data_IF_153124684542
#
_entry.id   IF_153124684542
#
_cell.length_a   1.000
_cell.length_b   1.000
_cell.length_c   1.000
_cell.angle_alpha   90.00
_cell.angle_beta   90.00
_cell.angle_gamma   90.00
#
_symmetry.space_group_name_H-M   'P 1'
#
loop_
_entity.id
_entity.type
_entity.pdbx_description
1 polymer ?
#
# COMPACT_ATOMS: atom_id res chain seq x y z
N UNK A 1 31.36 -47.49 -71.94
CA UNK A 1 30.37 -45.81 -71.56
C UNK A 1 29.16 -45.80 -71.41
N UNK A 2 29.20 -45.08 -70.05
CA UNK A 2 28.67 -44.60 -69.33
C UNK A 2 27.59 -43.36 -69.29
N UNK A 3 26.61 -43.34 -69.56
CA UNK A 3 25.43 -42.79 -70.12
C UNK A 3 25.59 -41.22 -69.08
N UNK A 4 25.33 -40.10 -69.96
CA UNK A 4 25.06 -38.88 -69.38
C UNK A 4 24.46 -37.80 -69.11
N UNK A 5 23.15 -38.87 -68.48
CA UNK A 5 22.19 -38.43 -67.70
C UNK A 5 21.42 -38.69 -65.94
N UNK A 6 22.57 -38.97 -65.44
CA UNK A 6 22.25 -39.04 -63.99
C UNK A 6 22.56 -38.40 -63.18
N UNK A 7 23.33 -36.82 -63.41
CA UNK A 7 23.69 -36.20 -62.84
C UNK A 7 23.03 -34.89 -62.54
N UNK A 8 22.02 -34.41 -61.95
CA UNK A 8 21.48 -33.42 -61.37
C UNK A 8 19.92 -33.51 -60.89
N UNK A 9 20.22 -33.78 -59.99
CA UNK A 9 18.91 -34.53 -59.06
C UNK A 9 20.12 -34.02 -57.26
N UNK A 10 20.54 -33.02 -56.98
CA UNK A 10 21.21 -32.71 -56.15
C UNK A 10 21.01 -31.05 -55.60
N UNK A 11 20.27 -31.09 -54.49
CA UNK A 11 20.40 -29.33 -53.94
C UNK A 11 19.33 -28.27 -53.91
N UNK A 12 18.34 -28.22 -53.66
CA UNK A 12 17.38 -27.19 -53.08
C UNK A 12 16.70 -28.28 -52.12
N UNK A 13 17.12 -28.29 -50.95
CA UNK A 13 16.83 -28.46 -49.70
C UNK A 13 16.51 -27.06 -48.95
N UNK A 14 15.70 -26.28 -49.27
CA UNK A 14 15.42 -24.90 -48.95
C UNK A 14 15.21 -24.91 -47.69
N UNK A 15 15.43 -24.93 -46.52
CA UNK A 15 14.97 -24.72 -44.86
C UNK A 15 14.13 -23.35 -44.92
N UNK A 16 12.91 -23.91 -45.46
CA UNK A 16 11.97 -22.31 -44.88
C UNK A 16 12.32 -22.17 -43.43
N UNK A 17 13.07 -21.20 -42.73
CA UNK A 17 12.58 -20.83 -41.27
C UNK A 17 11.65 -19.84 -41.34
N UNK A 18 10.33 -20.99 -40.61
CA UNK A 18 9.48 -20.31 -40.27
C UNK A 18 9.43 -19.20 -39.08
N UNK A 19 9.52 -17.89 -39.97
CA UNK A 19 9.37 -16.96 -39.16
C UNK A 19 7.77 -17.35 -38.46
N UNK A 20 7.50 -18.27 -37.42
CA UNK A 20 6.73 -18.02 -36.40
C UNK A 20 6.69 -16.52 -36.08
N UNK A 21 5.30 -15.89 -36.15
CA UNK A 21 5.35 -14.44 -35.68
C UNK A 21 5.11 -14.67 -34.15
N UNK A 22 6.24 -13.86 -33.52
CA UNK A 22 6.10 -13.50 -31.73
C UNK A 22 4.77 -12.82 -32.30
N UNK A 23 3.80 -13.88 -30.70
CA UNK A 23 2.74 -13.59 -30.68
C UNK A 23 2.71 -12.24 -30.01
N UNK A 24 2.77 -11.00 -30.45
CA UNK A 24 2.94 -9.94 -29.75
C UNK A 24 1.10 -9.92 -28.93
N UNK A 25 1.49 -10.15 -27.50
CA UNK A 25 0.14 -10.76 -26.42
C UNK A 25 -0.16 -9.48 -26.59
N UNK A 26 -1.52 -8.83 -26.76
CA UNK A 26 -2.16 -8.08 -26.54
C UNK A 26 -1.64 -7.48 -24.86
N UNK A 27 -1.35 -6.12 -24.91
CA UNK A 27 -1.21 -5.40 -23.70
C UNK A 27 -2.59 -5.55 -22.77
N UNK A 28 -2.08 -5.73 -21.19
CA UNK A 28 -3.52 -5.64 -20.31
C UNK A 28 -3.97 -4.87 -19.76
N UNK A 29 -5.00 -4.79 -20.00
CA UNK A 29 -5.59 -3.41 -19.91
C UNK A 29 -6.20 -3.48 -18.42
N UNK A 30 -5.72 -2.93 -17.42
CA UNK A 30 -6.02 -2.38 -16.10
C UNK A 30 -6.75 -1.27 -15.69
N UNK A 31 -7.42 -1.14 -15.37
CA UNK A 31 -8.48 0.53 -14.42
C UNK A 31 -7.96 0.16 -12.79
N UNK A 32 -6.87 1.15 -12.75
CA UNK A 32 -6.59 1.23 -11.95
C UNK A 32 -6.95 2.51 -10.66
N UNK A 33 -7.88 2.86 -9.82
CA UNK A 33 -8.06 3.40 -8.90
C UNK A 33 -6.72 4.60 -7.97
N UNK A 34 -6.46 5.88 -8.23
CA UNK A 34 -5.90 6.66 -7.83
C UNK A 34 -6.36 7.54 -6.91
N UNK A 35 -6.13 8.06 -5.86
CA UNK A 35 -6.24 9.53 -5.55
C UNK A 35 -5.44 10.73 -5.75
N UNK A 36 -5.84 11.90 -6.02
CA UNK A 36 -4.96 12.75 -6.68
C UNK A 36 -4.33 13.37 -5.71
N UNK A 37 -2.80 13.41 -5.54
CA UNK A 37 -1.85 13.88 -5.26
C UNK A 37 -1.51 12.56 -3.77
N UNK A 38 -2.19 11.47 -3.92
CA UNK A 38 -1.71 10.26 -2.80
C UNK A 38 -0.68 9.55 -3.46
N UNK A 39 0.29 8.75 -2.66
CA UNK A 39 1.81 8.14 -3.04
C UNK A 39 1.83 7.08 -4.26
N UNK A 40 0.31 6.61 -4.50
CA UNK A 40 -0.14 5.56 -5.87
C UNK A 40 -0.04 6.30 -7.19
N UNK A 41 -0.28 7.71 -6.86
CA UNK A 41 0.10 8.82 -8.12
C UNK A 41 1.53 8.79 -8.43
N UNK A 42 2.43 8.78 -7.34
CA UNK A 42 4.47 8.60 -7.37
C UNK A 42 4.73 7.31 -8.07
N UNK A 43 4.08 6.27 -7.94
CA UNK A 43 4.17 4.99 -8.45
C UNK A 43 3.83 5.23 -10.19
N UNK A 44 2.54 5.61 -9.85
CA UNK A 44 1.61 5.70 -11.69
C UNK A 44 2.96 6.52 -12.48
N UNK A 45 3.38 7.61 -11.87
CA UNK A 45 4.00 8.48 -12.55
C UNK A 45 5.70 8.15 -13.12
N UNK A 46 5.53 7.09 -12.26
CA UNK A 46 7.43 6.62 -12.27
C UNK A 46 6.79 5.31 -13.54
N UNK A 47 6.18 4.44 -13.06
CA UNK A 47 5.69 3.28 -14.29
C UNK A 47 6.00 4.40 -15.71
N UNK A 48 4.94 5.55 -15.90
CA UNK A 48 4.85 6.29 -17.05
C UNK A 48 6.05 7.05 -17.97
N UNK A 49 7.27 7.52 -16.52
CA UNK A 49 8.09 7.66 -17.06
C UNK A 49 9.41 7.23 -17.53
N UNK A 50 9.38 6.26 -16.96
CA UNK A 50 10.38 5.03 -17.42
C UNK A 50 10.23 3.70 -18.21
N UNK A 51 8.83 3.98 -18.39
CA UNK A 51 8.27 2.79 -19.75
C UNK A 51 7.83 1.61 -19.66
N UNK A 52 7.75 1.93 -18.01
CA UNK A 52 7.71 0.04 -17.30
C UNK A 52 6.53 -0.42 -17.85
N UNK A 53 5.23 0.16 -17.93
CA UNK A 53 4.10 -0.12 -18.79
C UNK A 53 4.55 -0.92 -19.93
N UNK A 54 4.78 0.07 -20.59
CA UNK A 54 5.32 -1.02 -22.10
C UNK A 54 6.18 -2.20 -21.59
N UNK A 55 7.35 -2.18 -21.05
CA UNK A 55 8.18 -2.96 -20.64
C UNK A 55 7.39 -4.18 -20.22
N UNK A 56 6.58 -4.01 -19.25
CA UNK A 56 5.53 -5.24 -19.13
C UNK A 56 4.14 -5.49 -19.57
N UNK A 57 4.25 -4.81 -20.70
CA UNK A 57 2.80 -5.51 -21.62
C UNK A 57 1.47 -4.74 -20.71
N UNK A 58 1.55 -3.96 -19.79
CA UNK A 58 0.60 -3.17 -19.31
C UNK A 58 0.20 -1.81 -20.06
N UNK A 59 -1.49 -1.91 -20.09
CA UNK A 59 -2.43 -1.03 -20.98
C UNK A 59 -3.04 -0.26 -19.50
N UNK A 60 -1.76 0.99 -19.26
CA UNK A 60 -2.45 0.98 -17.59
C UNK A 60 -3.54 2.18 -17.74
N UNK A 61 -4.97 2.40 -17.00
CA UNK A 61 -5.73 3.28 -17.10
C UNK A 61 -6.29 3.38 -15.57
N UNK A 62 -6.01 5.10 -15.26
CA UNK A 62 -5.99 5.93 -14.12
C UNK A 62 -7.54 5.79 -14.14
N UNK A 63 -7.91 5.14 -12.95
CA UNK A 63 -9.60 5.85 -12.51
C UNK A 63 -8.83 6.94 -11.42
N UNK A 64 -9.43 8.44 -11.20
CA UNK A 64 -9.20 9.23 -9.88
C UNK A 64 -10.10 9.40 -9.52
N UNK A 65 -9.80 9.31 -8.07
CA UNK A 65 -10.97 9.29 -7.19
C UNK A 65 -10.50 10.28 -6.11
N UNK A 66 -11.79 10.77 -5.13
CA UNK A 66 -11.85 12.11 -4.55
C UNK A 66 -11.14 11.46 -3.06
N UNK A 67 -10.82 10.31 -2.44
CA UNK A 67 -10.54 9.74 -1.18
C UNK A 67 -10.33 8.20 -1.67
N UNK A 68 -10.11 7.44 0.00
CA UNK A 68 -9.59 6.72 -0.73
C UNK A 68 -11.16 5.33 -0.09
N UNK A 69 -12.18 6.05 0.13
CA UNK A 69 -13.36 5.64 0.68
C UNK A 69 -14.09 4.98 -1.03
N UNK A 70 -13.94 6.17 -1.95
CA UNK A 70 -13.98 5.82 -3.36
C UNK A 70 -14.19 4.04 -3.79
N UNK A 71 -12.52 4.04 -3.80
CA UNK A 71 -11.93 3.01 -4.03
C UNK A 71 -13.11 1.97 -3.99
N UNK A 72 -13.18 1.10 -3.22
CA UNK A 72 -14.06 0.31 -2.91
C UNK A 72 -15.26 0.29 -3.62
N UNK A 73 -15.81 1.54 -3.87
CA UNK A 73 -16.98 1.72 -4.27
C UNK A 73 -17.03 1.50 -5.59
N UNK A 74 -16.02 2.24 -6.65
CA UNK A 74 -15.58 1.74 -7.91
C UNK A 74 -15.04 0.55 -8.23
N UNK A 75 -14.46 -0.29 -7.26
CA UNK A 75 -14.73 -2.00 -7.28
C UNK A 75 -15.87 -2.72 -7.61
N UNK A 76 -16.36 -2.45 -6.77
CA UNK A 76 -17.80 -3.08 -6.27
C UNK A 76 -18.48 -2.52 -7.05
N UNK A 77 -18.95 -1.49 -8.02
CA UNK A 77 -19.66 -1.20 -9.32
C UNK A 77 -18.89 -1.05 -11.05
N UNK A 78 -17.80 -2.14 -10.32
CA UNK A 78 -16.90 -2.71 -11.50
C UNK A 78 -16.47 -1.43 -12.66
N UNK A 79 -15.83 0.27 -12.16
CA UNK A 79 -15.70 1.05 -12.42
C UNK A 79 -13.92 0.57 -12.53
N UNK A 80 -13.34 0.17 -11.66
CA UNK A 80 -12.15 0.14 -11.28
C UNK A 80 -12.47 -1.79 -11.40
N UNK A 81 -10.94 -2.01 -11.80
CA UNK A 81 -10.49 -3.56 -11.86
C UNK A 81 -9.56 -3.68 -10.81
N UNK A 82 -8.93 -3.03 -10.26
CA UNK A 82 -7.94 -2.80 -8.79
C UNK A 82 -7.87 -1.04 -8.32
N UNK A 83 -7.94 -1.41 -6.62
CA UNK A 83 -7.59 -0.52 -6.10
C UNK A 83 -6.80 -0.50 -4.96
N UNK A 84 -6.41 0.35 -3.94
CA UNK A 84 -5.35 0.77 -3.12
C UNK A 84 -6.57 0.77 -1.71
N UNK A 85 -6.29 -0.10 -1.18
CA UNK A 85 -6.85 0.07 0.24
C UNK A 85 -6.30 -1.16 0.94
N UNK A 86 -6.75 -1.52 2.51
CA UNK A 86 -6.14 -2.28 3.53
C UNK A 86 -6.91 -3.63 3.01
N UNK A 87 -5.91 -4.73 3.98
CA UNK A 87 -6.15 -6.07 3.69
C UNK A 87 -7.43 -6.26 4.47
N UNK A 88 -7.61 -5.86 5.80
CA UNK A 88 -8.80 -6.16 6.48
C UNK A 88 -10.41 -5.77 5.59
N UNK A 89 -10.21 -4.81 5.20
CA UNK A 89 -11.62 -4.63 4.25
C UNK A 89 -11.78 -5.49 3.63
N UNK A 90 -11.06 -5.82 2.83
CA UNK A 90 -10.60 -7.12 1.76
C UNK A 90 -10.98 -8.09 2.94
N UNK A 91 -10.50 -8.38 3.65
CA UNK A 91 -11.13 -9.72 4.39
C UNK A 91 -12.47 -9.72 5.17
N UNK A 92 -13.51 -8.54 5.13
CA UNK A 92 -14.48 -8.56 5.48
C UNK A 92 -15.02 -8.77 4.40
N UNK A 93 -14.95 -8.45 3.25
CA UNK A 93 -15.87 -8.61 2.42
C UNK A 93 -15.64 -10.00 1.38
N UNK A 94 -14.76 -10.41 1.70
CA UNK A 94 -14.55 -12.49 1.72
C UNK A 94 -15.36 -13.29 2.51
N UNK A 95 -15.08 -13.00 3.69
CA UNK A 95 -16.32 -13.47 4.91
C UNK A 95 -17.63 -13.71 4.50
N UNK A 96 -17.99 -12.61 3.18
CA UNK A 96 -19.54 -12.31 2.93
C UNK A 96 -19.33 -12.93 1.48
N UNK A 97 -18.56 -13.74 0.83
CA UNK A 97 -18.69 -14.83 -0.28
C UNK A 97 -17.71 -13.61 -1.47
N UNK A 98 -17.20 -12.75 -1.25
CA UNK A 98 -16.47 -11.98 -2.43
C UNK A 98 -15.18 -12.73 -2.72
N UNK A 99 -14.75 -12.85 -4.04
CA UNK A 99 -13.61 -13.63 -4.28
C UNK A 99 -12.15 -12.55 -4.57
N UNK A 100 -12.13 -11.54 -3.51
CA UNK A 100 -11.05 -10.13 -3.67
C UNK A 100 -9.54 -10.91 -3.13
N UNK A 101 -8.28 -10.58 -3.91
CA UNK A 101 -7.24 -11.08 -3.53
C UNK A 101 -6.52 -9.91 -3.49
N UNK A 102 -5.64 -9.64 -2.90
CA UNK A 102 -4.54 -8.65 -2.33
C UNK A 102 -2.80 -9.38 -2.13
N UNK A 103 -2.25 -7.42 -3.10
CA UNK A 103 -0.92 -7.56 -2.82
C UNK A 103 -0.37 -6.57 -2.65
N UNK A 104 0.68 -6.36 -1.33
CA UNK A 104 1.09 -5.38 -0.88
C UNK A 104 1.65 -4.28 -1.72
N UNK A 105 1.19 -2.99 -1.45
CA UNK A 105 1.84 -1.97 -1.96
C UNK A 105 2.80 -0.66 -1.10
N UNK A 106 2.99 -0.78 0.14
CA UNK A 106 3.39 -0.28 0.85
C UNK A 106 3.24 -0.49 2.50
N UNK A 107 4.52 -0.77 3.07
CA UNK A 107 4.22 -1.11 4.99
C UNK A 107 4.95 -0.13 5.75
N UNK A 108 4.70 1.31 4.45
CA UNK A 108 4.78 2.67 5.55
C UNK A 108 3.67 2.90 6.43
N UNK A 109 3.84 3.46 7.55
CA UNK A 109 2.83 2.92 8.74
C UNK A 109 2.90 4.70 9.55
N UNK A 110 1.89 4.76 9.70
CA UNK A 110 1.51 6.21 10.92
C UNK A 110 2.89 6.63 11.82
N UNK A 111 2.65 7.22 12.65
CA UNK A 111 3.19 7.61 13.33
C UNK A 111 2.49 8.45 15.10
N UNK A 112 2.96 8.40 15.80
CA UNK A 112 2.56 9.35 17.22
C UNK A 112 3.41 10.51 17.45
N UNK A 113 3.31 11.37 17.09
CA UNK A 113 4.09 12.63 17.43
C UNK A 113 3.91 13.88 18.76
N UNK A 114 5.06 14.00 18.14
CA UNK A 114 4.26 15.23 19.86
C UNK A 114 5.72 16.69 19.48
N UNK A 115 4.89 17.79 19.48
CA UNK A 115 6.11 18.97 19.24
C UNK A 115 7.43 18.85 19.77
N UNK A 116 8.50 19.55 19.32
CA UNK A 116 9.72 19.50 19.65
C UNK A 116 9.92 19.41 21.23
N UNK A 117 9.43 20.45 21.87
CA UNK A 117 9.65 21.16 23.32
C UNK A 117 8.79 19.97 24.07
N UNK A 118 7.77 19.42 23.96
CA UNK A 118 6.66 18.92 24.59
C UNK A 118 7.15 18.32 25.62
N UNK A 119 6.75 18.26 27.22
CA UNK A 119 7.19 17.30 27.95
C UNK A 119 7.09 16.03 27.80
N UNK A 120 6.04 15.21 27.10
CA UNK A 120 5.47 14.14 26.67
C UNK A 120 6.79 13.32 26.00
N UNK A 121 6.99 12.15 27.04
CA UNK A 121 8.15 10.66 26.40
C UNK A 121 7.92 9.69 26.62
N UNK A 122 6.49 9.36 27.09
CA UNK A 122 6.11 8.46 27.53
C UNK A 122 4.41 8.12 26.95
N UNK A 123 3.99 6.86 26.79
CA UNK A 123 2.50 6.79 26.73
C UNK A 123 2.16 7.22 28.19
N UNK A 124 2.53 6.98 29.15
CA UNK A 124 1.74 7.69 30.28
C UNK A 124 2.02 8.82 30.93
N UNK A 125 2.70 9.82 29.71
CA UNK A 125 2.24 11.32 30.16
C UNK A 125 1.17 11.94 29.01
N UNK A 126 0.60 10.91 28.29
CA UNK A 126 -0.52 11.16 27.64
C UNK A 126 -1.93 11.23 28.51
N UNK A 127 -2.12 10.98 29.29
CA UNK A 127 -2.96 10.92 30.11
C UNK A 127 -3.68 12.19 30.53
N UNK A 128 -4.91 12.28 29.69
CA UNK A 128 -5.83 13.84 29.94
C UNK A 128 -5.25 14.92 28.82
N UNK A 129 -4.14 14.21 27.68
CA UNK A 129 -3.89 14.88 27.12
C UNK A 129 -5.04 14.80 25.96
N UNK A 130 -5.02 15.72 25.18
CA UNK A 130 -5.94 15.80 23.55
C UNK A 130 -5.09 15.56 22.43
N UNK A 131 -5.70 14.19 22.09
CA UNK A 131 -4.67 13.23 20.92
C UNK A 131 -5.37 13.46 19.94
N UNK A 132 -4.73 14.19 18.65
CA UNK A 132 -5.63 14.03 17.39
C UNK A 132 -5.01 12.74 16.67
N UNK A 133 -6.36 12.30 15.83
CA UNK A 133 -6.31 10.93 15.39
C UNK A 133 -6.95 11.41 14.10
N UNK A 134 -6.15 11.10 13.12
CA UNK A 134 -6.13 10.95 11.71
C UNK A 134 -7.25 9.64 11.08
N UNK A 135 -8.06 9.92 10.91
CA UNK A 135 -9.48 9.01 10.70
C UNK A 135 -10.47 9.32 11.88
N UNK A 136 -11.16 8.04 12.24
CA UNK A 136 -11.83 8.18 13.67
C UNK A 136 -11.63 6.94 14.79
N UNK A 137 -12.73 6.84 15.59
CA UNK A 137 -12.53 5.82 16.86
C UNK A 137 -12.30 4.60 16.01
N UNK A 138 -12.42 4.21 14.70
CA UNK A 138 -12.37 2.77 14.41
C UNK A 138 -10.88 2.49 13.23
N UNK A 139 -10.23 3.73 13.46
CA UNK A 139 -8.77 3.85 12.74
C UNK A 139 -7.59 2.91 13.63
N UNK A 140 -7.37 1.89 12.88
CA UNK A 140 -6.35 0.72 12.99
C UNK A 140 -5.39 1.56 14.00
N UNK A 141 -4.49 2.45 13.28
CA UNK A 141 -3.61 2.76 14.24
C UNK A 141 -3.96 3.44 15.54
N UNK A 142 -5.09 3.81 15.82
CA UNK A 142 -6.06 4.00 17.20
C UNK A 142 -5.61 2.92 17.90
N UNK A 143 -6.66 1.81 16.99
CA UNK A 143 -7.13 0.55 17.88
C UNK A 143 -5.53 0.42 18.54
N UNK A 144 -4.74 0.28 17.39
CA UNK A 144 -3.97 -0.42 17.82
C UNK A 144 -2.68 0.10 18.61
N UNK A 145 -3.07 1.25 18.88
CA UNK A 145 -2.10 2.35 19.80
C UNK A 145 -3.26 2.16 21.03
N UNK A 146 -4.35 2.18 21.28
CA UNK A 146 -4.95 1.56 22.63
C UNK A 146 -4.85 0.29 23.00
N UNK A 147 -4.71 -0.83 22.34
CA UNK A 147 -4.32 -1.97 22.50
C UNK A 147 -2.83 -2.32 23.28
N UNK A 148 -2.10 -1.03 22.88
CA UNK A 148 -0.68 -1.50 23.29
C UNK A 148 -1.09 -0.36 24.73
N UNK A 149 -1.19 0.79 24.54
CA UNK A 149 -1.68 1.05 25.90
C UNK A 149 -1.96 0.20 27.26
N UNK A 150 -3.48 -0.30 27.04
CA UNK A 150 -4.13 -1.27 27.88
C UNK A 150 -2.97 -2.49 27.85
N UNK A 151 -2.36 -2.91 27.16
CA UNK A 151 -1.17 -4.16 27.81
C UNK A 151 -0.14 -3.32 28.44
N UNK A 152 0.30 -1.95 27.89
CA UNK A 152 1.85 -1.49 28.92
C UNK A 152 1.69 -1.01 30.09
N UNK A 153 0.12 -0.56 29.97
CA UNK A 153 -0.17 0.59 31.60
C UNK A 153 -1.26 0.30 31.72
N UNK A 154 -2.52 -0.75 31.77
CA UNK A 154 -3.47 -1.44 32.23
C UNK A 154 -4.77 -0.53 31.72
N UNK A 155 -4.38 0.62 30.90
CA UNK A 155 -5.40 2.05 30.30
C UNK A 155 -5.77 1.94 29.13
N UNK A 156 -7.17 2.43 28.78
CA UNK A 156 -7.51 2.61 27.55
C UNK A 156 -7.48 4.07 27.19
N UNK A 157 -6.57 4.53 26.08
CA UNK A 157 -6.81 5.56 25.89
C UNK A 157 -7.64 6.41 25.83
N UNK A 158 -9.25 5.75 25.08
CA UNK A 158 -10.19 6.46 24.46
C UNK A 158 -10.29 7.05 25.68
N UNK A 159 -10.23 6.42 26.79
CA UNK A 159 -11.06 6.67 28.15
C UNK A 159 -10.31 7.89 29.38
N UNK A 160 -8.93 7.69 29.08
CA UNK A 160 -7.66 8.46 29.68
C UNK A 160 -7.10 9.90 28.74
N UNK A 161 -7.69 9.85 27.70
CA UNK A 161 -7.48 11.23 26.98
C UNK A 161 -8.42 11.71 26.42
N UNK A 162 -8.13 12.69 25.64
CA UNK A 162 -9.37 13.53 25.08
C UNK A 162 -8.51 13.47 23.53
N UNK A 163 -9.48 12.41 22.97
CA UNK A 163 -9.03 12.22 21.20
C UNK A 163 -10.10 12.93 20.47
N UNK A 164 -9.43 13.48 19.29
CA UNK A 164 -9.72 14.60 18.32
C UNK A 164 -10.05 13.78 17.44
N UNK A 165 -10.75 13.07 16.57
CA UNK A 165 -10.94 12.99 15.24
C UNK A 165 -11.09 13.86 14.07
N UNK A 166 -10.35 13.37 12.56
CA UNK A 166 -10.61 14.20 11.57
C UNK A 166 -10.14 13.80 10.55
N UNK A 167 -10.06 14.42 9.15
CA UNK A 167 -9.23 14.16 8.06
C UNK A 167 -7.83 14.09 8.43
N UNK A 168 -7.06 13.80 7.81
CA UNK A 168 -5.39 13.73 8.55
C UNK A 168 -4.70 15.36 8.01
N UNK A 169 -5.09 16.14 6.75
CA UNK A 169 -4.79 17.31 6.75
C UNK A 169 -5.29 18.52 7.96
N UNK A 170 -6.57 18.05 8.03
CA UNK A 170 -7.24 18.91 9.67
C UNK A 170 -6.38 18.53 10.46
N UNK A 171 -5.92 16.95 10.89
CA UNK A 171 -5.61 17.24 12.81
C UNK A 171 -3.76 17.24 12.23
N UNK A 172 -3.45 17.57 10.86
CA UNK A 172 -1.55 18.11 11.27
C UNK A 172 -1.97 19.74 11.51
N UNK A 173 -2.97 20.31 10.69
CA UNK A 173 -3.05 21.81 11.11
C UNK A 173 -3.48 22.14 12.36
N UNK A 174 -4.56 21.31 13.38
CA UNK A 174 -4.84 21.73 14.79
C UNK A 174 -3.33 21.02 15.54
N UNK A 175 -2.40 20.50 15.09
CA UNK A 175 -1.59 19.86 15.89
C UNK A 175 -0.18 21.24 15.57
N UNK A 176 -0.02 21.39 14.21
CA UNK A 176 1.02 22.74 14.31
C UNK A 176 0.10 23.99 15.14
N UNK A 177 -1.15 23.86 14.87
CA UNK A 177 -1.66 25.50 15.79
C UNK A 177 -1.38 25.15 17.13
N UNK A 178 -0.92 24.19 18.06
CA UNK A 178 -0.85 23.86 19.13
C UNK A 178 -2.12 23.29 19.85
N UNK A 179 -3.15 23.29 18.99
CA UNK A 179 -4.47 23.05 19.41
C UNK A 179 -4.43 21.26 19.65
N UNK A 180 -3.38 20.81 19.93
CA UNK A 180 -3.59 19.11 20.19
C UNK A 180 -1.95 19.01 21.07
N UNK A 181 -2.21 18.50 21.87
CA UNK A 181 -1.21 17.50 22.86
C UNK A 181 0.13 16.74 21.67
N UNK A 182 -0.70 15.51 21.03
CA UNK A 182 -0.27 14.92 20.45
C UNK A 182 -0.75 14.40 18.63
N UNK A 183 -0.23 13.94 17.99
CA UNK A 183 -0.98 13.49 16.99
C UNK A 183 -0.77 12.54 16.60
N UNK A 184 -1.47 11.55 16.26
CA UNK A 184 -1.15 10.01 15.55
C UNK A 184 -2.02 10.53 13.87
N UNK A 185 -0.91 10.28 12.91
CA UNK A 185 -1.06 10.25 11.72
C UNK A 185 -0.23 9.55 10.79
N UNK A 186 -1.28 9.69 9.47
CA UNK A 186 -0.15 8.89 8.12
C UNK A 186 1.00 9.32 8.00
N UNK A 187 1.97 8.32 7.57
CA UNK A 187 2.79 8.33 7.44
C UNK A 187 3.82 9.74 6.63
N UNK A 188 2.81 9.84 5.53
CA UNK A 188 3.00 11.40 4.61
C UNK A 188 2.87 12.49 5.18
N UNK A 189 2.08 12.53 6.54
CA UNK A 189 1.67 13.65 7.47
C UNK A 189 2.66 13.72 8.86
N UNK A 190 3.19 12.42 9.18
CA UNK A 190 4.03 12.11 9.93
C UNK A 190 5.57 12.58 9.53
N UNK A 191 6.05 12.31 8.44
CA UNK A 191 7.39 12.83 7.47
C UNK A 191 6.97 14.43 7.12
N UNK A 192 5.85 14.87 7.14
CA UNK A 192 6.09 16.54 6.88
C UNK A 192 6.03 17.10 8.03
N UNK A 193 5.41 16.54 9.56
CA UNK A 193 5.46 17.23 11.17
C UNK A 193 6.87 17.08 11.47
N UNK A 194 7.53 15.70 11.07
CA UNK A 194 8.92 15.69 11.28
C UNK A 194 10.22 16.40 11.02
N UNK A 195 9.55 16.75 9.57
CA UNK A 195 10.71 17.87 9.41
C UNK A 195 10.40 19.22 9.64
N UNK A 196 9.04 19.37 9.98
CA UNK A 196 9.07 20.74 10.69
C UNK A 196 9.50 20.40 11.86
N UNK A 197 10.60 19.49 13.02
CA UNK A 197 10.71 19.44 13.78
C UNK A 197 9.92 18.85 15.36
N UNK A 198 8.45 17.91 14.89
CA UNK A 198 7.72 17.36 15.58
C UNK A 198 8.73 16.00 15.67
N UNK A 199 8.28 15.16 16.99
CA UNK A 199 9.26 14.17 17.41
C UNK A 199 8.47 12.99 17.53
N UNK A 200 8.58 12.36 16.82
CA UNK A 200 8.01 10.93 17.01
C UNK A 200 8.34 10.20 18.35
N UNK A 201 6.98 9.66 18.91
CA UNK A 201 6.88 9.28 20.27
C UNK A 201 7.23 8.07 20.14
N UNK A 202 6.08 7.35 19.39
CA UNK A 202 6.08 5.66 18.46
C UNK A 202 5.85 5.99 17.08
N UNK A 203 6.27 4.70 16.13
CA UNK A 203 5.84 4.82 15.25
C UNK A 203 5.14 3.82 15.44
N UNK A 204 3.57 3.45 14.23
CA UNK A 204 2.78 2.28 14.35
C UNK A 204 3.75 0.70 14.03
N UNK A 205 4.75 1.08 13.37
CA UNK A 205 5.51 -0.33 13.55
C UNK A 205 5.79 -0.81 15.14
N UNK A 206 6.43 0.13 15.82
CA UNK A 206 7.03 -0.02 17.51
C UNK A 206 5.47 -0.23 18.32
N UNK A 207 4.42 0.08 18.02
CA UNK A 207 3.74 -0.25 18.30
C UNK A 207 3.15 -1.81 18.17
N UNK A 208 3.15 -2.54 16.85
CA UNK A 208 2.45 -3.84 16.22
C UNK A 208 3.75 -4.32 16.76
N UNK A 209 4.96 -3.96 16.74
CA UNK A 209 6.07 -5.11 17.38
C UNK A 209 5.73 -5.23 19.11
N UNK A 210 5.34 -4.62 19.81
CA UNK A 210 5.26 -4.51 21.25
C UNK A 210 4.32 -5.36 21.37
N UNK A 211 3.08 -5.50 20.60
CA UNK A 211 1.72 -5.79 20.45
C UNK A 211 2.33 -7.60 19.87
N UNK A 212 3.63 -7.73 19.82
CA UNK A 212 4.04 -9.28 19.38
C UNK A 212 3.99 -9.65 18.37
N UNK A 213 3.44 -8.86 16.87
CA UNK A 213 3.39 -9.19 15.63
C UNK A 213 5.01 -9.04 14.58
N UNK A 214 5.21 -9.95 14.23
CA UNK A 214 6.56 -10.05 14.05
C UNK A 214 6.42 -11.47 12.64
N UNK A 215 7.16 -10.93 11.32
CA UNK A 215 7.13 -9.96 10.83
C UNK A 215 6.14 -8.90 10.87
N UNK A 216 6.32 -7.70 10.46
CA UNK A 216 5.02 -6.39 10.33
C UNK A 216 4.58 -6.75 8.91
N UNK A 217 2.96 -7.06 8.74
CA UNK A 217 2.71 -7.22 7.81
C UNK A 217 2.34 -5.68 7.15
N UNK A 218 2.50 -5.73 5.81
CA UNK A 218 2.00 -4.63 4.46
C UNK A 218 0.41 -4.37 5.39
N UNK A 219 0.23 -3.31 5.25
CA UNK A 219 -1.09 -3.11 5.96
C UNK A 219 -1.98 -2.49 4.39
N UNK A 220 -1.15 -1.79 3.68
CA UNK A 220 -2.19 -1.31 2.54
C UNK A 220 -1.80 -1.98 0.93
N UNK A 221 -2.51 -2.22 0.36
CA UNK A 221 -2.43 -3.24 -0.81
C UNK A 221 -3.24 -2.80 -2.15
N UNK A 222 -2.74 -3.60 -3.57
CA UNK A 222 -3.26 -3.60 -4.28
C UNK A 222 -4.61 -5.08 -4.36
N UNK A 223 -5.77 -4.53 -4.33
CA UNK A 223 -7.36 -5.22 -3.98
C UNK A 223 -7.54 -5.39 -4.86
N UNK A 224 -8.00 -6.50 -5.88
CA UNK A 224 -8.95 -6.77 -6.85
C UNK A 224 -9.79 -7.87 -7.02
N UNK A 225 -11.03 -7.96 -7.73
CA UNK A 225 -11.61 -9.39 -7.51
C UNK A 225 -11.25 -10.42 -8.66
N UNK A 226 -10.85 -11.55 -8.32
CA UNK A 226 -10.07 -12.56 -8.82
C UNK A 226 -11.16 -13.30 -10.22
N UNK A 227 -12.71 -13.09 -9.80
CA UNK A 227 -13.39 -13.83 -10.47
C UNK A 227 -13.54 -12.84 -11.43
N UNK A 228 -14.17 -11.13 -11.31
CA UNK A 228 -13.89 -10.17 -12.12
C UNK A 228 -12.66 -9.96 -13.56
N UNK A 229 -11.58 -9.94 -12.70
CA UNK A 229 -10.44 -10.35 -13.40
C UNK A 229 -10.14 -11.94 -14.53
N UNK A 230 -10.73 -12.73 -13.93
CA UNK A 230 -10.78 -13.60 -15.02
C UNK A 230 -11.89 -13.52 -15.87
N UNK A 231 -13.29 -13.64 -15.85
CA UNK A 231 -14.37 -13.14 -16.48
C UNK A 231 -13.77 -12.36 -17.87
N UNK A 232 -13.20 -10.91 -17.27
CA UNK A 232 -12.96 -9.75 -18.22
C UNK A 232 -11.83 -10.14 -19.32
N UNK A 233 -10.87 -11.01 -18.79
CA UNK A 233 -9.74 -11.52 -19.80
C UNK A 233 -8.91 -10.72 -19.05
N UNK A 234 -8.64 -9.90 -17.85
CA UNK A 234 -6.86 -9.01 -17.80
C UNK A 234 -6.31 -10.00 -16.82
N UNK A 235 -5.01 -9.64 -16.95
CA UNK A 235 -4.00 -10.14 -16.16
C UNK A 235 -3.74 -9.25 -15.05
N UNK A 236 -3.29 -9.61 -13.94
CA UNK A 236 -2.88 -8.62 -12.78
C UNK A 236 -1.12 -8.98 -12.68
N UNK A 237 -0.52 -9.44 -13.54
CA UNK A 237 0.82 -9.76 -13.88
C UNK A 237 1.55 -8.35 -13.96
N UNK A 238 1.27 -8.10 -15.20
CA UNK A 238 1.76 -7.22 -15.76
C UNK A 238 1.38 -5.94 -15.15
N UNK A 239 0.70 -5.26 -14.09
CA UNK A 239 0.49 -3.79 -13.07
C UNK A 239 1.65 -4.86 -12.03
N UNK A 240 1.41 -5.72 -11.31
CA UNK A 240 2.23 -5.92 -10.41
C UNK A 240 4.18 -6.21 -10.73
N UNK A 241 4.21 -6.56 -11.56
CA UNK A 241 5.74 -6.38 -12.51
C UNK A 241 5.87 -4.73 -12.42
N UNK A 242 5.34 -4.04 -13.27
CA UNK A 242 5.24 -2.84 -13.56
C UNK A 242 5.52 -1.99 -12.06
N UNK A 243 4.75 -2.44 -11.02
CA UNK A 243 4.96 -1.95 -9.36
C UNK A 243 5.96 -2.03 -8.95
N UNK A 244 6.74 -3.78 -9.29
CA UNK A 244 7.65 -3.71 -9.05
C UNK A 244 9.12 -2.94 -9.11
N UNK A 245 9.17 -2.72 -10.35
CA UNK A 245 10.39 -2.27 -11.32
C UNK A 245 10.05 -0.80 -10.81
N UNK A 246 9.02 -0.21 -10.83
CA UNK A 246 8.62 1.46 -10.42
C UNK A 246 9.21 1.35 -8.91
N UNK A 247 8.86 0.45 -8.04
CA UNK A 247 9.29 0.36 -6.56
C UNK A 247 10.63 0.11 -6.53
N UNK A 248 11.33 -0.50 -7.34
CA UNK A 248 13.11 -0.55 -7.52
C UNK A 248 13.67 0.54 -7.82
N UNK A 249 12.95 1.36 -8.56
CA UNK A 249 13.54 2.89 -9.32
C UNK A 249 13.32 3.75 -8.07
N UNK A 250 12.08 3.89 -7.54
CA UNK A 250 12.24 5.04 -6.26
C UNK A 250 13.02 4.59 -5.29
N UNK A 251 13.19 3.46 -4.85
CA UNK A 251 14.00 3.14 -3.76
C UNK A 251 15.86 3.25 -4.04
N UNK A 252 15.99 3.58 -5.23
CA UNK A 252 17.74 3.29 -5.59
C UNK A 252 18.08 4.59 -6.42
N UNK A 253 17.11 5.41 -7.03
CA UNK A 253 17.73 6.56 -7.70
C UNK A 253 17.10 7.72 -7.25
N UNK A 254 17.53 8.82 -7.33
CA UNK A 254 17.23 10.31 -6.54
C UNK A 254 16.82 11.31 -7.70
N UNK A 255 17.25 10.83 -8.82
CA UNK A 255 17.23 11.41 -10.19
C UNK A 255 15.41 11.10 -10.30
N UNK A 256 14.99 9.87 -10.15
CA UNK A 256 13.89 9.45 -10.14
C UNK A 256 12.83 10.25 -9.26
N UNK A 257 13.06 10.47 -7.75
CA UNK A 257 12.49 11.36 -7.29
C UNK A 257 12.98 12.74 -7.42
N UNK A 258 13.17 13.58 -8.27
CA UNK A 258 13.58 14.58 -8.96
C UNK A 258 12.63 15.05 -9.48
N UNK A 259 12.42 13.55 -10.53
CA UNK A 259 11.54 13.85 -12.08
C UNK A 259 10.22 14.24 -11.49
N UNK A 260 9.59 13.34 -10.20
CA UNK A 260 8.16 13.41 -9.41
C UNK A 260 8.52 14.51 -8.50
N UNK A 261 9.55 15.45 -8.26
CA UNK A 261 9.10 16.21 -7.26
C UNK A 261 7.99 17.29 -7.47
N UNK A 262 7.17 17.77 -8.53
CA UNK A 262 5.93 18.55 -9.20
C UNK A 262 5.01 17.58 -7.92
N UNK A 263 4.95 16.27 -8.23
CA UNK A 263 3.90 15.14 -7.68
C UNK A 263 3.78 15.24 -6.43
N UNK A 264 5.01 15.19 -5.86
CA UNK A 264 5.16 15.13 -4.44
C UNK A 264 4.80 16.65 -3.42
N UNK A 265 4.94 17.17 -4.05
CA UNK A 265 4.94 18.62 -3.73
C UNK A 265 5.30 18.98 -1.93
N UNK A 266 6.44 18.95 -2.20
CA UNK A 266 7.21 19.32 -0.69
C UNK A 266 6.95 20.51 -0.64
N UNK A 267 7.09 21.00 0.87
CA UNK A 267 7.13 22.60 1.36
C UNK A 267 8.51 23.04 1.22
N UNK A 268 9.90 22.31 1.07
CA UNK A 268 10.93 22.61 0.99
C UNK A 268 11.76 21.02 0.68
N UNK A 269 13.48 21.26 0.75
CA UNK A 269 13.77 19.73 0.57
C UNK A 269 14.20 19.38 1.85
N UNK A 270 14.08 19.85 3.11
CA UNK A 270 13.89 18.83 4.36
C UNK A 270 12.77 17.71 4.39
N UNK A 271 11.60 18.49 3.96
CA UNK A 271 10.29 17.56 3.71
C UNK A 271 10.18 16.47 2.25
N UNK A 272 11.08 16.95 1.24
CA UNK A 272 11.35 16.23 0.38
C UNK A 272 12.21 14.99 0.60
N UNK A 273 13.34 15.01 1.24
CA UNK A 273 14.07 14.23 2.19
C UNK A 273 12.93 12.72 2.75
N UNK A 274 12.43 13.43 3.64
CA UNK A 274 11.59 12.86 4.66
C UNK A 274 10.64 12.06 4.00
N UNK A 275 10.22 12.92 2.74
CA UNK A 275 8.76 11.98 2.32
C UNK A 275 9.90 10.96 1.72
N UNK A 276 10.70 10.94 0.97
CA UNK A 276 11.72 10.16 0.02
C UNK A 276 12.00 8.68 0.61
N UNK A 277 12.68 8.98 2.23
CA UNK A 277 13.29 8.65 2.99
C UNK A 277 12.36 7.38 3.55
N UNK A 278 10.83 7.97 4.26
CA UNK A 278 9.58 7.00 4.21
C UNK A 278 9.12 6.53 3.51
N UNK A 279 9.02 7.02 2.07
CA UNK A 279 8.62 5.80 1.17
C UNK A 279 9.90 4.69 0.76
N UNK A 280 10.99 5.29 0.74
CA UNK A 280 11.59 4.12 0.84
C UNK A 280 11.82 2.88 1.47
N UNK A 281 11.84 3.29 2.70
CA UNK A 281 11.87 2.44 3.49
C UNK A 281 10.42 1.54 4.17
N UNK A 282 9.39 2.58 3.64
CA UNK A 282 8.36 1.64 3.34
C UNK A 282 8.17 0.55 1.96
N UNK A 283 8.84 0.42 1.29
CA UNK A 283 8.84 -0.40 0.34
C UNK A 283 9.25 -1.82 0.78
N UNK A 284 7.39 -2.57 0.63
CA UNK A 284 7.49 -4.07 0.70
C UNK A 284 8.16 -4.71 0.38
N UNK A 285 8.80 -6.05 1.28
CA UNK A 285 9.49 -7.09 0.97
C UNK A 285 8.61 -8.19 -0.13
N UNK A 286 9.14 -9.26 -0.94
CA UNK A 286 8.88 -10.32 -0.82
C UNK A 286 7.63 -10.84 0.08
N UNK A 287 6.11 -10.39 -0.34
CA UNK A 287 5.25 -11.41 0.60
C UNK A 287 5.42 -13.23 0.93
N UNK A 288 5.65 -13.38 2.30
CA UNK A 288 6.03 -15.00 2.45
C UNK A 288 4.66 -15.66 3.41
N UNK A 289 5.01 -17.00 3.48
CA UNK A 289 4.25 -17.65 4.63
C UNK A 289 4.49 -16.53 6.28
N UNK A 290 5.71 -16.29 6.70
CA UNK A 290 5.16 -15.56 7.61
C UNK A 290 4.92 -13.97 7.77
N UNK A 291 4.56 -13.42 6.61
CA UNK A 291 4.19 -12.28 6.74
C UNK A 291 2.12 -12.44 6.67
N UNK A 292 2.17 -13.64 6.05
CA UNK A 292 0.96 -14.20 6.28
C UNK A 292 0.74 -14.55 7.77
N UNK A 293 1.21 -15.60 8.49
CA UNK A 293 1.00 -15.60 9.49
C UNK A 293 0.63 -14.73 10.65
N UNK A 294 1.41 -13.50 10.54
CA UNK A 294 1.47 -12.30 11.68
C UNK A 294 0.34 -11.50 10.95
N UNK A 295 -0.15 -11.52 9.90
CA UNK A 295 -1.40 -11.08 9.03
C UNK A 295 -2.66 -11.36 9.94
N UNK A 296 -2.41 -13.20 10.43
CA UNK A 296 -3.52 -13.52 10.72
C UNK A 296 -3.56 -12.94 12.10
N UNK A 297 -2.52 -13.26 13.21
CA UNK A 297 -2.03 -12.49 14.55
C UNK A 297 -2.74 -11.34 14.49
N UNK A 298 -2.72 -10.53 13.68
CA UNK A 298 -2.80 -9.07 13.86
C UNK A 298 -4.72 -9.18 13.45
N UNK A 299 -4.94 -9.68 12.43
CA UNK A 299 -7.09 -10.13 12.34
C UNK A 299 -6.99 -10.14 13.69
N UNK A 300 -6.53 -11.34 14.80
CA UNK A 300 -7.29 -11.87 15.92
C UNK A 300 -6.91 -10.71 16.59
N UNK A 301 -5.90 -9.88 16.87
CA UNK A 301 -6.18 -9.04 18.01
C UNK A 301 -6.50 -7.63 17.52
N UNK A 302 -6.53 -7.39 15.99
CA UNK A 302 -7.71 -6.27 15.84
C UNK A 302 -9.53 -6.67 15.81
N UNK A 303 -9.94 -7.70 16.08
CA UNK A 303 -11.22 -8.58 16.31
C UNK A 303 -10.91 -8.65 17.57
N UNK A 304 -10.34 -8.75 18.52
CA UNK A 304 -10.69 -8.78 20.44
C UNK A 304 -10.76 -7.62 20.78
N UNK A 305 -9.69 -6.19 19.76
CA UNK A 305 -9.69 -5.15 20.35
C UNK A 305 -10.60 -4.24 19.92
N UNK A 306 -10.64 -4.16 18.34
CA UNK A 306 -11.46 -3.50 17.90
C UNK A 306 -13.04 -3.85 17.70
N UNK A 307 -14.10 -2.67 17.80
CA UNK A 307 -15.04 -2.77 17.59
C UNK A 307 -15.54 -3.52 16.31
N UNK A 308 -16.59 -4.52 16.14
CA UNK A 308 -17.20 -5.06 14.98
C UNK A 308 -17.63 -3.99 13.71
N UNK A 309 -17.30 -2.66 13.66
CA UNK A 309 -17.31 -1.75 12.73
C UNK A 309 -15.94 -1.85 11.66
N UNK A 310 -14.57 -2.04 12.72
CA UNK A 310 -13.32 -1.78 12.40
C UNK A 310 -12.89 -3.61 11.37
N UNK A 311 -13.51 -4.35 11.89
CA UNK A 311 -13.01 -5.57 11.26
C UNK A 311 -14.51 -6.47 10.39
N UNK A 312 -15.57 -5.60 10.98
CA UNK A 312 -17.41 -6.58 10.79
C UNK A 312 -17.32 -7.38 11.36
N UNK A 313 -18.70 -7.88 11.64
CA UNK A 313 -19.16 -8.97 12.09
C UNK A 313 -18.92 -10.20 11.24
N UNK A 314 -18.29 -11.31 12.04
CA UNK A 314 -18.42 -12.66 11.00
C UNK A 314 -16.82 -12.26 10.43
N UNK A 315 -16.07 -11.36 10.64
CA UNK A 315 -14.64 -11.48 9.43
C UNK A 315 -14.18 -12.34 10.10
N UNK A 316 -13.24 -13.34 9.39
CA UNK A 316 -12.39 -14.27 9.39
C UNK A 316 -10.89 -14.13 8.47
N UNK A 317 -10.20 -14.66 9.42
CA UNK A 317 -8.80 -14.51 8.83
C UNK A 317 -8.81 -15.75 7.25
N UNK A 318 -8.79 -15.39 5.89
CA UNK A 318 -8.78 -15.95 5.16
C UNK A 318 -6.95 -16.15 4.33
N UNK A 319 -6.43 -17.03 4.25
CA UNK A 319 -4.69 -16.83 3.78
C UNK A 319 -4.67 -16.66 2.37
N UNK A 320 -5.79 -17.43 1.37
CA UNK A 320 -5.75 -17.15 0.45
C UNK A 320 -6.41 -15.73 -0.22
N UNK A 321 -6.38 -15.10 0.39
CA UNK A 321 -6.75 -13.56 0.42
C UNK A 321 -5.15 -13.14 -0.39
N UNK A 322 -4.46 -13.45 0.07
CA UNK A 322 -2.56 -13.24 0.07
C UNK A 322 -2.22 -13.48 -1.62
N UNK A 323 -2.54 -13.08 -2.44
CA UNK A 323 -1.61 -13.28 -3.49
C UNK A 323 -0.36 -13.54 -3.94
N UNK A 324 0.20 -14.70 -4.41
CA UNK A 324 1.44 -15.21 -3.59
C UNK A 324 1.32 -15.38 -5.59
N UNK A 325 2.66 -14.58 -6.36
CA UNK A 325 3.15 -14.51 -7.79
C UNK A 325 3.57 -16.38 -8.52
N UNK A 326 2.49 -16.48 -9.58
CA UNK A 326 3.24 -17.44 -9.75
C UNK A 326 4.49 -17.44 -10.91
N UNK A 327 5.49 -17.79 -10.19
CA UNK A 327 6.86 -17.97 -10.77
C UNK A 327 7.19 -18.86 -12.02
#
# INVERSE_FOLDING_TARGET
MLDRRQTLVLGASAVAFAFMPAHVRAAAKVRLTSVKYGTVSWLIETIKLYGLDKKNGLDLKVVEVANNQAGPVALLAGEADVIVTDWTWALRLRSKGNDLKFSPYSSALGSLLVPKDSPIRTLADLQGKRIGVAGTSIDKSWVLLRAYAMKSLGKDLEKNCQPVYGAAPLITEEFRNGRLDACLNFWTYAARLTSEGARQLLTVDDIIKALEVSPIPPLVGFVWSQQAIQSNGVSIEPLLAAVADANKVLATSDEAWDRIKPLVRPANDAEFIALRDYFRSGVPGPWTQAETQAAGKLTQLLIELGDAELVGDGTRFDPNLFHTPTG
#
